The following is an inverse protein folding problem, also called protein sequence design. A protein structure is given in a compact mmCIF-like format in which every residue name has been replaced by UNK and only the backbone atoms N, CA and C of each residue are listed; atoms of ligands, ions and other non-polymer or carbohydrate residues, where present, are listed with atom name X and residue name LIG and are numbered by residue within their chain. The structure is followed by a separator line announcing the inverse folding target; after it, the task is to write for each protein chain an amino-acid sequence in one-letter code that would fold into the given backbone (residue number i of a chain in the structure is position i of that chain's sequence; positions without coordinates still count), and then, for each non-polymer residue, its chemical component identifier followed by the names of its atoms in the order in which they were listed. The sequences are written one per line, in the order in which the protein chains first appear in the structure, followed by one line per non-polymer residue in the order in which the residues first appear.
data_IF_815627361657
#
_entry.id   IF_815627361657
#
_cell.length_a   1.000
_cell.length_b   1.000
_cell.length_c   1.000
_cell.angle_alpha   90.00
_cell.angle_beta   90.00
_cell.angle_gamma   90.00
#
_symmetry.space_group_name_H-M   'P 1'
#
loop_
_entity.id
_entity.type
_entity.pdbx_description
1 polymer ?
#
# COMPACT_ATOMS: atom_id res chain seq x y z
N UNK A 1 26.45 1.51 -14.37
CA UNK A 1 25.12 2.02 -15.43
C UNK A 1 24.99 1.25 -16.02
N UNK A 2 23.41 0.79 -15.86
CA UNK A 2 22.14 1.76 -16.05
C UNK A 2 21.17 1.30 -15.26
N UNK A 3 20.75 2.42 -14.55
CA UNK A 3 19.05 1.91 -14.18
C UNK A 3 18.06 1.28 -14.63
N UNK A 4 17.42 0.38 -15.08
CA UNK A 4 16.44 0.23 -15.81
C UNK A 4 15.26 0.32 -14.91
N UNK A 5 14.28 1.07 -14.55
CA UNK A 5 13.03 1.23 -13.70
C UNK A 5 12.33 2.59 -15.16
N UNK A 6 11.70 1.92 -15.91
CA UNK A 6 10.79 2.41 -17.21
C UNK A 6 9.91 4.05 -16.18
N UNK A 7 10.29 4.70 -17.18
CA UNK A 7 9.11 6.01 -16.65
C UNK A 7 7.81 5.37 -17.80
N UNK A 8 6.80 5.15 -17.33
CA UNK A 8 4.97 4.80 -17.92
C UNK A 8 4.41 4.97 -17.08
N UNK A 9 4.07 5.71 -16.24
CA UNK A 9 3.00 6.04 -15.77
C UNK A 9 3.24 6.29 -14.09
N UNK A 10 2.79 6.81 -13.38
CA UNK A 10 2.15 7.37 -11.79
C UNK A 10 2.58 5.93 -11.19
N UNK A 11 3.57 5.92 -10.15
CA UNK A 11 3.53 4.45 -8.80
C UNK A 11 2.12 4.59 -8.06
N UNK A 12 2.08 3.22 -8.15
CA UNK A 12 1.00 2.68 -7.68
C UNK A 12 1.17 2.49 -5.72
N UNK A 13 0.06 2.89 -4.88
CA UNK A 13 0.25 2.83 -3.78
C UNK A 13 -2.05 2.60 -2.96
N UNK A 14 -1.55 1.50 -2.18
CA UNK A 14 -3.31 1.58 -1.72
C UNK A 14 -2.79 1.51 -0.11
N UNK A 15 -4.48 1.65 0.18
CA UNK A 15 -4.76 1.38 2.06
C UNK A 15 -5.74 -0.22 1.93
N UNK A 16 -5.00 -1.16 2.13
CA UNK A 16 -5.92 -2.25 2.23
C UNK A 16 -6.61 -2.20 4.24
N UNK A 17 -7.65 -2.59 3.99
CA UNK A 17 -8.98 -2.98 5.07
C UNK A 17 -9.45 -3.62 4.62
N UNK A 18 -10.88 -3.96 6.14
CA UNK A 18 -11.85 -4.05 5.61
C UNK A 18 -12.77 -4.36 6.55
N UNK A 19 -13.58 -3.15 6.97
CA UNK A 19 -14.23 -1.95 5.75
C UNK A 19 -12.93 -1.07 5.71
N UNK A 20 -12.83 -0.49 4.35
CA UNK A 20 -11.71 0.55 4.18
C UNK A 20 -12.56 2.04 3.05
N UNK A 21 -13.79 2.09 2.77
CA UNK A 21 -13.93 3.28 2.21
C UNK A 21 -13.85 4.63 2.53
N UNK A 22 -14.20 4.56 4.22
CA UNK A 22 -14.47 5.03 4.89
C UNK A 22 -12.93 6.16 4.87
N UNK A 23 -11.83 5.44 4.33
CA UNK A 23 -10.49 6.09 5.01
C UNK A 23 -10.15 7.55 3.91
N UNK A 24 -9.73 8.06 4.86
CA UNK A 24 -8.84 9.51 4.27
C UNK A 24 -7.77 9.75 3.72
N UNK A 25 -7.08 8.27 3.59
CA UNK A 25 -5.43 8.40 3.04
C UNK A 25 -5.50 8.57 1.51
N UNK A 26 -6.61 8.31 1.26
CA UNK A 26 -6.01 8.58 -0.70
C UNK A 26 -6.66 9.49 -0.91
N UNK A 27 -7.44 10.57 -0.24
CA UNK A 27 -7.77 12.11 -0.66
C UNK A 27 -6.57 12.73 0.23
N UNK A 28 -5.95 12.33 1.10
CA UNK A 28 -4.64 12.72 1.77
C UNK A 28 -3.25 12.79 0.82
N UNK A 29 -2.81 11.65 0.46
CA UNK A 29 -1.88 11.30 -0.90
C UNK A 29 -2.26 11.61 -2.14
N UNK A 30 -3.61 11.78 -2.37
CA UNK A 30 -3.88 12.62 -3.63
C UNK A 30 -3.61 14.43 -3.33
N UNK A 31 -3.98 15.02 -2.68
CA UNK A 31 -3.18 16.02 -2.23
C UNK A 31 -1.79 16.47 -2.05
N UNK A 32 -1.18 15.39 -1.17
CA UNK A 32 0.49 15.52 -1.22
C UNK A 32 0.93 15.45 -2.31
N UNK A 33 0.36 14.11 -3.54
CA UNK A 33 1.14 14.34 -4.95
C UNK A 33 0.84 15.42 -5.71
N UNK A 34 -0.78 16.10 -5.59
CA UNK A 34 -0.61 17.42 -6.62
C UNK A 34 -0.08 18.53 -5.80
N UNK A 35 0.24 18.39 -4.67
CA UNK A 35 1.10 19.69 -4.04
C UNK A 35 2.76 19.77 -4.59
N UNK A 36 3.29 18.33 -4.30
CA UNK A 36 4.44 18.10 -4.69
C UNK A 36 5.09 17.74 -5.99
N UNK A 37 3.97 17.29 -7.10
CA UNK A 37 4.23 17.02 -8.03
C UNK A 37 4.72 15.50 -8.31
N UNK A 38 4.92 14.94 -7.21
CA UNK A 38 4.65 13.62 -7.05
C UNK A 38 4.00 12.50 -8.18
N UNK A 39 4.40 12.06 -9.18
CA UNK A 39 3.68 10.87 -9.85
C UNK A 39 3.46 9.85 -9.33
N UNK A 40 2.44 9.51 -8.60
CA UNK A 40 1.74 9.05 -7.69
C UNK A 40 0.21 8.36 -7.80
N UNK A 41 0.10 7.28 -7.46
CA UNK A 41 -1.51 6.88 -7.44
C UNK A 41 -2.14 6.47 -6.41
N UNK A 42 -3.09 7.06 -5.38
CA UNK A 42 -3.30 6.65 -4.11
C UNK A 42 -4.92 5.96 -4.06
N UNK A 43 -5.24 4.52 -3.82
CA UNK A 43 -6.19 4.02 -3.82
C UNK A 43 -6.77 3.76 -2.29
N UNK A 44 -8.11 3.14 -2.18
CA UNK A 44 -8.55 2.24 -1.27
C UNK A 44 -8.15 0.66 -2.07
N UNK A 45 -7.86 -0.27 -1.19
CA UNK A 45 -8.18 -1.52 -1.58
C UNK A 45 -8.65 -2.76 -0.84
N UNK A 46 -9.98 -3.09 -0.82
CA UNK A 46 -10.57 -3.71 -0.21
C UNK A 46 -9.79 -5.44 0.05
N UNK A 47 -9.71 -5.65 1.57
CA UNK A 47 -9.54 -7.61 1.25
C UNK A 47 -10.36 -8.27 2.17
N UNK A 48 -10.52 -9.17 1.41
CA UNK A 48 -11.19 -10.83 2.47
C UNK A 48 -10.54 -10.64 3.68
N UNK A 49 -11.39 -10.86 4.82
CA UNK A 49 -10.90 -11.34 6.01
C UNK A 49 -10.11 -12.62 5.82
N UNK A 50 -9.82 -13.14 5.27
CA UNK A 50 -9.32 -14.57 5.35
C UNK A 50 -8.43 -14.64 3.97
N UNK A 51 -8.34 -13.58 3.16
CA UNK A 51 -7.81 -13.78 1.76
C UNK A 51 -6.50 -12.62 1.84
N UNK A 52 -6.16 -11.63 3.16
CA UNK A 52 -5.35 -10.52 2.88
C UNK A 52 -3.54 -10.49 2.15
N UNK A 53 -3.14 -11.83 2.26
CA UNK A 53 -2.08 -11.93 2.19
C UNK A 53 -2.13 -12.41 0.20
N UNK A 54 -3.16 -13.16 0.22
CA UNK A 54 -3.18 -13.12 -1.26
C UNK A 54 -3.86 -11.75 -1.69
N UNK A 55 -4.74 -11.07 -1.23
CA UNK A 55 -4.89 -9.74 -1.83
C UNK A 55 -3.60 -8.85 -1.79
N UNK A 56 -2.34 -9.01 -1.40
CA UNK A 56 -1.06 -8.13 -0.99
C UNK A 56 -0.34 -8.66 -2.48
N UNK A 57 -0.09 -9.87 -2.48
CA UNK A 57 0.61 -10.53 -3.31
C UNK A 57 0.20 -10.49 -5.10
N UNK A 58 -0.93 -10.46 -4.97
CA UNK A 58 -1.95 -10.02 -5.94
C UNK A 58 -1.57 -8.66 -6.32
N UNK A 59 -1.69 -7.50 -5.34
CA UNK A 59 -1.24 -6.18 -5.76
C UNK A 59 0.18 -5.75 -6.27
N UNK A 60 1.16 -6.58 -5.55
CA UNK A 60 2.75 -6.46 -5.72
C UNK A 60 2.85 -7.28 -7.93
N UNK A 61 2.25 -8.23 -7.98
CA UNK A 61 2.00 -8.20 -9.26
C UNK A 61 1.52 -8.04 -9.88
N UNK A 62 0.58 -7.15 -9.50
CA UNK A 62 0.14 -5.35 -10.86
C UNK A 62 0.95 -4.56 -10.47
N UNK A 63 2.07 -4.60 -9.76
CA UNK A 63 3.54 -3.42 -9.84
C UNK A 63 3.05 -2.81 -8.66
N UNK A 64 2.02 -2.95 -7.75
CA UNK A 64 2.37 -1.93 -6.66
C UNK A 64 3.53 -1.80 -5.73
N UNK A 65 3.50 -0.61 -5.25
CA UNK A 65 5.05 0.05 -5.47
C UNK A 65 4.60 0.27 -3.30
N UNK A 66 3.94 -0.11 -2.74
CA UNK A 66 3.40 0.12 -1.45
C UNK A 66 2.16 0.28 -0.82
N UNK A 67 2.25 -0.23 0.08
CA UNK A 67 0.37 -0.14 1.06
C UNK A 67 0.64 0.40 2.50
N UNK A 68 -0.15 0.99 2.86
CA UNK A 68 -1.17 1.20 4.10
C UNK A 68 -1.75 0.06 4.67
N UNK A 69 -1.86 -0.52 5.98
CA UNK A 69 -2.60 -1.45 5.81
C UNK A 69 -3.32 -1.36 7.46
N UNK A 70 -4.71 -0.56 7.07
CA UNK A 70 -5.57 -0.70 8.35
C UNK A 70 -6.45 -1.77 9.06
N UNK A 71 -6.98 -1.78 9.96
CA UNK A 71 -8.21 -3.04 10.69
C UNK A 71 -8.83 -3.70 9.37
N UNK A 72 -9.00 -5.04 9.63
CA UNK A 72 -8.59 -6.12 10.76
C UNK A 72 -6.95 -6.82 10.42
N UNK A 73 -6.34 -6.02 9.32
CA UNK A 73 -5.31 -7.01 8.70
C UNK A 73 -3.99 -5.92 9.34
N UNK A 74 -3.19 -5.68 10.43
CA UNK A 74 -2.27 -5.29 10.90
C UNK A 74 -1.40 -6.55 11.02
N UNK A 75 -1.98 -7.25 12.33
CA UNK A 75 -0.95 -8.31 12.37
C UNK A 75 -0.90 -9.39 11.90
N UNK A 76 -1.91 -9.14 10.16
CA UNK A 76 -1.59 -9.95 9.10
C UNK A 76 -0.29 -9.66 8.42
N UNK A 77 -0.42 -8.05 7.77
CA UNK A 77 0.50 -7.34 7.43
C UNK A 77 1.65 -7.51 8.27
N UNK A 78 2.53 -7.41 9.45
CA UNK A 78 3.30 -7.70 10.67
C UNK A 78 4.17 -9.11 10.37
N UNK A 79 2.91 -9.92 10.26
CA UNK A 79 3.42 -11.42 10.03
C UNK A 79 3.99 -11.32 8.32
N UNK A 80 3.35 -10.79 7.77
CA UNK A 80 3.64 -10.88 6.19
C UNK A 80 4.87 -10.26 5.66
N UNK A 81 5.14 -9.65 6.28
CA UNK A 81 6.47 -8.40 6.11
C UNK A 81 7.82 -9.28 6.33
N UNK A 82 8.52 -9.06 5.14
CA UNK A 82 9.97 -9.89 4.95
C UNK A 82 10.96 -9.37 5.88
N UNK A 83 10.61 -7.89 6.19
CA UNK A 83 11.18 -7.26 6.56
C UNK A 83 10.56 -6.36 7.84
N UNK A 84 11.10 -6.12 9.26
CA UNK A 84 10.18 -5.12 10.48
C UNK A 84 11.24 -4.15 10.48
N UNK A 85 10.52 -3.25 10.86
CA UNK A 85 11.39 -1.63 11.44
C UNK A 85 11.12 -2.20 12.66
N UNK A 86 12.61 -1.62 14.11
CA UNK A 86 12.63 -1.83 14.70
C UNK A 86 11.33 -1.49 16.05
N UNK A 87 10.62 0.13 15.56
CA UNK A 87 9.41 0.22 16.01
C UNK A 87 7.97 -0.83 15.93
N UNK A 88 8.35 -1.47 14.66
CA UNK A 88 7.02 -2.22 13.89
C UNK A 88 7.50 -4.36 15.00
N UNK A 89 8.85 -4.45 15.26
CA UNK A 89 9.03 -5.92 15.91
C UNK A 89 8.75 -5.35 17.33
N UNK A 90 8.86 -4.40 18.25
CA UNK A 90 8.39 -4.13 19.41
C UNK A 90 7.11 -3.89 19.87
N UNK A 91 6.37 -4.01 18.58
CA UNK A 91 4.53 -4.08 18.85
C UNK A 91 4.06 -4.74 19.79
#
# INVERSE_FOLDING_TARGET
MNAAASTSGADRYVVFGNPVAHSKSPFIHAQFAAQTGEAIVYEHRLAPVDGFEAAVRAFIAEGGRGANVTVPFKLDAHALADTLSPRAAAA
#
